data_IF_730269889135
#
_entry.id   IF_730269889135
#
_cell.length_a   1.000
_cell.length_b   1.000
_cell.length_c   1.000
_cell.angle_alpha   90.00
_cell.angle_beta   90.00
_cell.angle_gamma   90.00
#
_symmetry.space_group_name_H-M   'P 1'
#
loop_
_entity.id
_entity.type
_entity.pdbx_description
1 polymer ?
#
# COMPACT_ATOMS: atom_id res chain seq x y z
N UNK A 1 18.60 25.21 35.16
CA UNK A 1 18.17 24.41 35.68
C UNK A 1 16.96 23.54 35.60
N UNK A 2 17.28 22.77 34.60
CA UNK A 2 17.84 20.99 34.44
C UNK A 2 16.74 20.51 35.41
N UNK A 3 15.86 19.54 34.89
CA UNK A 3 16.02 18.29 33.92
C UNK A 3 15.12 17.27 34.06
N UNK A 4 14.37 16.73 33.51
CA UNK A 4 13.96 15.29 33.85
C UNK A 4 12.89 14.58 32.61
N UNK A 5 13.53 14.71 31.72
CA UNK A 5 13.03 13.48 30.64
C UNK A 5 13.49 12.05 31.24
N UNK A 6 11.79 11.45 31.49
CA UNK A 6 12.23 9.58 31.79
C UNK A 6 12.63 9.30 30.25
N UNK A 7 13.93 9.53 29.84
CA UNK A 7 14.25 8.32 28.78
C UNK A 7 14.12 7.09 29.14
N UNK A 8 13.44 6.34 28.92
CA UNK A 8 13.15 4.55 29.67
C UNK A 8 13.78 3.73 28.07
N UNK A 9 15.32 4.19 28.47
CA UNK A 9 16.38 3.66 27.75
C UNK A 9 16.18 1.65 28.35
N UNK A 10 15.54 1.35 27.43
CA UNK A 10 16.06 -0.26 27.23
C UNK A 10 17.03 -0.60 27.05
N UNK A 11 18.25 -1.76 27.74
CA UNK A 11 19.12 -1.57 27.51
C UNK A 11 19.57 -2.62 26.62
N UNK A 12 20.74 -2.14 25.06
CA UNK A 12 21.02 -3.21 24.28
C UNK A 12 21.66 -4.10 24.33
N UNK A 13 20.99 -5.21 24.66
CA UNK A 13 22.05 -6.71 25.20
C UNK A 13 23.25 -6.76 24.75
N UNK A 14 24.15 -7.18 25.24
CA UNK A 14 25.39 -7.23 24.83
C UNK A 14 25.39 -8.25 24.46
N UNK A 15 26.59 -8.66 22.88
CA UNK A 15 27.12 -9.39 21.86
C UNK A 15 26.81 -11.20 23.00
N UNK A 16 27.33 -11.27 23.89
CA UNK A 16 27.81 -12.07 24.75
C UNK A 16 26.40 -12.97 25.10
N UNK A 17 25.43 -12.05 25.58
CA UNK A 17 24.55 -12.12 26.30
C UNK A 17 23.16 -12.56 24.82
N UNK A 18 23.65 -12.06 23.82
CA UNK A 18 22.57 -12.48 22.70
C UNK A 18 22.69 -13.64 22.48
N UNK A 19 24.31 -13.99 22.26
CA UNK A 19 24.70 -15.25 22.02
C UNK A 19 24.18 -16.61 23.11
N UNK A 20 24.00 -16.21 24.15
CA UNK A 20 23.59 -17.32 25.72
C UNK A 20 22.59 -17.72 24.79
N UNK A 21 21.39 -16.30 24.97
CA UNK A 21 19.98 -16.51 24.92
C UNK A 21 19.53 -17.13 23.90
N UNK A 22 20.65 -17.10 22.47
CA UNK A 22 20.22 -18.28 21.64
C UNK A 22 20.94 -19.08 21.72
N UNK A 23 21.43 -19.42 22.17
CA UNK A 23 21.90 -20.79 23.05
C UNK A 23 20.66 -21.71 23.59
N UNK A 24 19.57 -20.96 24.13
CA UNK A 24 18.61 -21.37 25.43
C UNK A 24 17.30 -21.59 24.77
N UNK A 25 17.32 -21.11 23.61
CA UNK A 25 16.18 -21.22 22.63
C UNK A 25 16.41 -22.48 21.17
N UNK A 26 15.71 -23.30 21.48
CA UNK A 26 15.41 -24.23 20.12
C UNK A 26 15.59 -23.17 18.79
N UNK A 27 16.02 -23.93 17.94
CA UNK A 27 16.63 -22.90 16.80
C UNK A 27 14.87 -22.71 15.97
N UNK A 28 14.63 -24.06 16.24
CA UNK A 28 13.15 -24.37 15.29
C UNK A 28 11.97 -23.12 16.19
N UNK A 29 11.85 -23.25 16.90
CA UNK A 29 10.89 -22.36 17.85
C UNK A 29 11.07 -20.45 17.40
N UNK A 30 12.67 -20.53 17.05
CA UNK A 30 12.94 -19.05 16.33
C UNK A 30 12.62 -18.95 15.11
N UNK A 31 12.52 -20.23 14.53
CA UNK A 31 11.83 -20.36 12.70
C UNK A 31 10.79 -20.37 12.66
N UNK A 32 10.10 -20.84 13.33
CA UNK A 32 8.44 -20.78 13.57
C UNK A 32 7.81 -19.28 14.03
N UNK A 33 8.73 -18.28 15.19
CA UNK A 33 8.03 -17.39 15.65
C UNK A 33 8.65 -16.18 14.39
N UNK A 34 9.83 -16.47 13.39
CA UNK A 34 10.53 -15.85 12.16
C UNK A 34 9.01 -15.83 11.62
N UNK A 35 8.75 -17.02 10.93
CA UNK A 35 7.45 -17.61 9.68
C UNK A 35 6.11 -16.90 10.69
N UNK A 36 6.02 -16.90 11.75
CA UNK A 36 4.57 -16.01 12.36
C UNK A 36 4.43 -14.67 11.74
N UNK A 37 5.88 -13.74 12.23
CA UNK A 37 6.09 -12.63 12.06
C UNK A 37 6.24 -12.70 10.31
N UNK A 38 6.59 -13.33 9.74
CA UNK A 38 6.71 -12.85 8.01
C UNK A 38 4.62 -13.08 7.75
N UNK A 39 4.26 -14.16 8.19
CA UNK A 39 2.66 -13.79 8.33
C UNK A 39 1.85 -12.78 8.09
N UNK A 40 2.48 -12.38 9.72
CA UNK A 40 1.82 -11.39 10.31
C UNK A 40 1.87 -9.37 8.96
N UNK A 41 3.20 -9.83 8.91
CA UNK A 41 3.72 -8.79 8.11
C UNK A 41 2.53 -8.21 6.74
N UNK A 42 2.70 -9.20 6.35
CA UNK A 42 1.88 -9.51 5.09
C UNK A 42 0.67 -9.27 4.98
N UNK A 43 -0.11 -9.75 6.03
CA UNK A 43 -1.39 -9.54 6.10
C UNK A 43 -1.79 -7.83 7.05
N UNK A 44 -0.84 -7.43 7.45
CA UNK A 44 -1.17 -6.41 7.69
C UNK A 44 -0.44 -5.30 6.30
N UNK A 45 0.52 -5.22 5.38
CA UNK A 45 0.82 -4.61 4.29
C UNK A 45 -0.46 -4.71 3.62
N UNK A 46 -1.09 -6.17 3.08
CA UNK A 46 -2.51 -6.17 2.33
C UNK A 46 -3.94 -5.54 2.84
N UNK A 47 -3.72 -5.06 4.49
CA UNK A 47 -4.96 -4.55 4.82
C UNK A 47 -4.40 -2.76 4.92
N UNK A 48 -3.13 -2.67 4.74
CA UNK A 48 -2.73 -1.46 4.67
C UNK A 48 -2.62 -0.42 5.67
N UNK A 49 -2.36 -1.47 6.95
CA UNK A 49 -2.47 -0.84 8.10
C UNK A 49 -0.63 -0.94 8.86
N UNK A 50 -0.61 0.01 9.50
CA UNK A 50 0.83 0.88 9.61
C UNK A 50 1.47 -0.40 10.21
N UNK A 51 2.94 -0.94 10.22
CA UNK A 51 3.30 -1.87 11.27
C UNK A 51 4.34 -1.54 12.26
N UNK A 52 3.61 -1.37 13.29
CA UNK A 52 4.81 -0.71 14.47
C UNK A 52 5.05 -1.89 15.67
N UNK A 53 6.65 -1.65 15.98
CA UNK A 53 7.91 -2.02 16.26
C UNK A 53 6.79 -2.92 17.72
N UNK A 54 5.63 -2.19 19.10
CA UNK A 54 4.96 -2.66 20.05
C UNK A 54 4.06 -3.61 19.68
N UNK A 55 3.23 -3.52 18.50
CA UNK A 55 2.43 -4.65 18.31
C UNK A 55 3.32 -5.94 17.44
N UNK A 56 4.31 -6.28 17.23
CA UNK A 56 5.36 -6.82 16.85
C UNK A 56 5.45 -7.87 18.04
N UNK A 57 6.24 -6.59 18.99
CA UNK A 57 6.55 -7.20 20.34
C UNK A 57 5.04 -8.12 21.07
N UNK A 58 4.08 -7.71 21.26
CA UNK A 58 3.09 -7.53 21.71
C UNK A 58 2.52 -9.08 21.57
N UNK A 59 2.69 -9.00 19.89
CA UNK A 59 1.38 -9.86 18.91
C UNK A 59 3.15 -11.68 18.97
N UNK A 60 3.55 -11.01 18.55
CA UNK A 60 4.46 -12.11 18.45
C UNK A 60 5.68 -12.76 19.07
N UNK A 61 6.50 -11.57 19.37
CA UNK A 61 7.53 -12.03 20.23
C UNK A 61 7.02 -12.61 21.54
N UNK A 62 6.43 -11.76 22.05
CA UNK A 62 6.27 -12.09 23.55
C UNK A 62 7.11 -12.31 24.36
N UNK A 63 7.26 -13.17 25.19
CA UNK A 63 8.37 -13.98 26.02
C UNK A 63 9.94 -14.25 25.05
N UNK A 64 10.26 -13.79 23.75
CA UNK A 64 11.46 -13.58 23.05
C UNK A 64 11.91 -12.56 23.06
N UNK A 65 11.91 -11.62 23.50
CA UNK A 65 12.27 -10.12 23.74
C UNK A 65 13.89 -10.08 23.59
N UNK A 66 14.28 -10.76 24.22
CA UNK A 66 16.08 -10.86 23.91
C UNK A 66 16.42 -11.71 22.50
N UNK A 67 16.19 -12.21 21.72
CA UNK A 67 16.69 -12.60 20.82
C UNK A 67 15.70 -11.73 19.52
N UNK A 68 14.92 -11.10 19.66
CA UNK A 68 13.80 -9.96 18.75
C UNK A 68 14.99 -9.94 17.49
N UNK A 69 16.09 -9.47 17.77
CA UNK A 69 16.63 -9.09 16.38
C UNK A 69 16.95 -10.01 15.73
N UNK A 70 16.96 -11.48 16.38
CA UNK A 70 17.56 -12.60 15.64
C UNK A 70 15.68 -13.21 14.73
N UNK A 71 14.96 -12.96 15.20
CA UNK A 71 13.49 -13.31 15.00
C UNK A 71 13.49 -11.98 13.58
N UNK A 72 13.46 -10.86 14.01
CA UNK A 72 13.36 -9.44 12.22
C UNK A 72 14.32 -9.97 11.31
N UNK A 73 15.58 -10.41 11.60
CA UNK A 73 16.58 -10.72 10.40
C UNK A 73 16.41 -11.70 9.86
N UNK A 74 15.95 -13.05 10.62
CA UNK A 74 15.20 -14.08 9.53
C UNK A 74 14.17 -13.70 8.93
N UNK A 75 12.79 -12.97 9.70
CA UNK A 75 11.82 -12.55 8.78
C UNK A 75 12.23 -11.62 7.81
N UNK A 76 12.88 -10.99 7.83
CA UNK A 76 13.76 -9.88 7.02
C UNK A 76 14.15 -10.49 5.57
N UNK A 77 15.13 -11.68 5.54
CA UNK A 77 16.00 -12.59 4.95
C UNK A 77 14.53 -12.95 4.24
N UNK A 78 13.61 -13.92 4.89
CA UNK A 78 12.64 -14.56 4.24
C UNK A 78 11.73 -13.97 3.39
N UNK A 79 11.42 -12.47 3.89
CA UNK A 79 10.82 -11.63 3.04
C UNK A 79 11.54 -11.14 1.70
N UNK A 80 12.38 -11.02 1.66
CA UNK A 80 13.73 -10.50 0.68
C UNK A 80 13.53 -11.83 0.03
N UNK A 81 14.17 -13.14 0.30
CA UNK A 81 14.32 -14.30 -0.52
C UNK A 81 13.24 -14.96 -0.81
N UNK A 82 11.96 -15.20 -0.78
CA UNK A 82 10.89 -15.79 -1.04
C UNK A 82 9.88 -14.71 -1.77
N UNK A 83 9.23 -13.73 -0.64
CA UNK A 83 8.41 -12.80 -1.50
C UNK A 83 9.05 -11.47 -2.28
N UNK A 84 10.34 -10.96 -2.30
CA UNK A 84 10.69 -9.95 -2.97
C UNK A 84 10.07 -9.03 -2.26
N UNK A 85 10.20 -8.83 -0.68
CA UNK A 85 9.82 -7.88 0.08
C UNK A 85 10.66 -7.59 0.77
N UNK A 86 11.13 -6.02 1.26
CA UNK A 86 11.71 -5.42 2.27
C UNK A 86 11.09 -4.89 2.88
N UNK A 87 11.54 -4.82 4.37
CA UNK A 87 10.63 -4.54 5.61
C UNK A 87 12.00 -3.02 5.57
N UNK A 88 11.07 -1.92 5.79
CA UNK A 88 11.87 -0.89 5.92
C UNK A 88 11.32 -0.03 7.05
N UNK A 89 12.32 0.74 7.65
CA UNK A 89 11.50 1.65 8.58
C UNK A 89 11.34 3.43 8.36
N UNK A 90 10.13 3.66 8.38
CA UNK A 90 9.90 4.96 7.87
C UNK A 90 9.95 6.05 9.06
N UNK A 91 9.71 5.54 10.41
CA UNK A 91 9.48 6.49 11.61
C UNK A 91 10.21 6.11 12.44
N UNK A 92 12.05 6.35 12.56
CA UNK A 92 12.63 6.25 13.78
C UNK A 92 11.80 6.16 15.29
N UNK A 93 10.73 7.27 15.52
CA UNK A 93 10.45 8.04 16.44
C UNK A 93 9.40 6.62 17.16
N UNK A 94 8.98 6.54 16.33
CA UNK A 94 7.99 5.80 16.71
C UNK A 94 7.75 4.25 16.21
N UNK A 95 8.90 4.05 15.73
CA UNK A 95 9.31 2.56 15.10
C UNK A 95 7.94 2.08 14.39
N UNK A 96 8.01 3.06 13.35
CA UNK A 96 6.90 1.83 12.13
C UNK A 96 7.93 1.71 11.18
N UNK A 97 7.31 0.54 10.48
CA UNK A 97 7.63 -0.31 8.92
C UNK A 97 6.11 -0.61 7.91
N UNK A 98 6.98 -0.52 6.95
CA UNK A 98 6.22 -0.84 5.94
C UNK A 98 7.05 -1.54 4.81
N UNK A 99 6.56 -2.53 4.09
CA UNK A 99 6.81 -3.48 3.44
C UNK A 99 6.99 -2.84 1.78
N UNK A 100 8.26 -3.05 1.36
CA UNK A 100 8.57 -2.40 -0.25
C UNK A 100 9.03 -3.77 -1.18
N UNK A 101 8.71 -3.52 -2.18
CA UNK A 101 8.54 -4.98 -3.04
C UNK A 101 10.36 -4.31 -3.82
N UNK A 102 10.82 -5.14 -3.96
CA UNK A 102 11.81 -5.39 -4.29
C UNK A 102 12.21 -5.67 -5.72
N UNK A 103 11.19 -6.90 -6.24
CA UNK A 103 11.34 -7.18 -7.43
C UNK A 103 11.10 -6.32 -8.48
N UNK A 104 11.50 -6.41 -9.30
CA UNK A 104 11.76 -5.30 -10.69
C UNK A 104 10.94 -5.01 -11.37
N UNK A 105 9.76 -4.00 -10.69
CA UNK A 105 9.05 -3.55 -11.53
C UNK A 105 8.32 -3.63 -12.81
N UNK A 106 7.26 -4.93 -13.61
CA UNK A 106 6.70 -5.07 -14.66
C UNK A 106 6.70 -3.69 -14.99
N UNK A 107 7.24 -2.67 -16.03
CA UNK A 107 6.62 -1.35 -16.17
C UNK A 107 5.47 -1.57 -17.47
N UNK A 108 4.19 -2.03 -16.17
CA UNK A 108 3.10 -1.79 -16.46
C UNK A 108 1.94 -2.50 -15.65
N UNK A 109 2.51 -2.71 -14.47
CA UNK A 109 1.34 -3.11 -13.65
C UNK A 109 0.75 -2.41 -12.71
N UNK A 110 1.58 -1.21 -12.38
CA UNK A 110 1.06 0.17 -11.48
C UNK A 110 -0.03 1.00 -12.26
N UNK A 111 0.98 1.18 -14.03
CA UNK A 111 -0.25 1.64 -15.04
C UNK A 111 -1.17 1.21 -15.04
N UNK A 112 -1.32 -0.10 -15.09
CA UNK A 112 -3.00 -0.49 -15.22
C UNK A 112 -3.71 -0.52 -14.25
N UNK A 113 -3.15 -0.85 -13.10
CA UNK A 113 -4.23 -0.63 -12.12
C UNK A 113 -4.49 0.71 -11.60
N UNK A 114 -3.30 2.08 -11.92
CA UNK A 114 -3.87 3.34 -11.83
C UNK A 114 -4.25 3.85 -12.88
N UNK A 115 -4.05 3.53 -13.77
CA UNK A 115 -4.90 3.97 -14.80
C UNK A 115 -6.89 3.10 -14.67
N UNK A 116 -6.73 2.28 -14.07
CA UNK A 116 -8.22 1.39 -13.54
C UNK A 116 -9.02 2.45 -12.76
N UNK A 117 -8.02 2.88 -11.88
CA UNK A 117 -8.29 4.36 -10.61
C UNK A 117 -8.81 5.35 -11.54
N UNK A 118 -7.77 6.05 -11.56
CA UNK A 118 -7.90 7.07 -13.16
C UNK A 118 -9.52 6.96 -13.68
N UNK A 119 -9.62 6.14 -14.51
CA UNK A 119 -10.73 5.75 -14.80
C UNK A 119 -12.01 5.87 -14.40
N UNK A 120 -12.20 5.19 -12.72
CA UNK A 120 -12.87 5.23 -12.04
C UNK A 120 -13.19 6.44 -11.18
N UNK A 121 -12.18 7.18 -11.39
CA UNK A 121 -12.40 8.79 -10.91
C UNK A 121 -13.03 9.59 -11.99
N UNK A 122 -12.69 9.42 -13.16
CA UNK A 122 -13.28 10.05 -14.19
C UNK A 122 -14.93 10.01 -14.84
N UNK A 123 -14.89 8.60 -14.22
CA UNK A 123 -16.67 8.09 -14.04
C UNK A 123 -17.14 8.35 -13.33
N UNK A 124 -17.20 8.88 -11.60
CA UNK A 124 -17.41 9.03 -11.01
C UNK A 124 -17.82 10.88 -10.98
N UNK A 125 -16.43 11.52 -11.39
CA UNK A 125 -17.14 12.88 -12.04
C UNK A 125 -18.17 12.89 -12.91
N UNK A 126 -18.24 12.82 -14.45
CA UNK A 126 -19.15 12.23 -14.74
C UNK A 126 -20.44 11.97 -14.47
N UNK A 127 -20.77 10.92 -13.91
CA UNK A 127 -21.99 10.28 -12.67
C UNK A 127 -22.31 11.34 -11.79
N UNK A 128 -21.85 12.06 -11.18
CA UNK A 128 -21.73 13.03 -10.17
C UNK A 128 -22.67 14.72 -11.11
N UNK A 129 -21.74 14.83 -11.85
CA UNK A 129 -22.21 16.08 -13.14
C UNK A 129 -23.82 15.53 -13.95
N UNK A 130 -23.90 14.43 -14.45
CA UNK A 130 -25.24 13.97 -15.02
C UNK A 130 -26.19 14.03 -13.91
N UNK A 131 -25.71 13.42 -12.50
CA UNK A 131 -26.76 13.47 -11.25
C UNK A 131 -27.52 15.21 -10.95
N UNK A 132 -26.13 16.30 -10.88
CA UNK A 132 -26.10 17.53 -10.45
C UNK A 132 -27.08 18.20 -11.76
N UNK A 133 -27.35 17.47 -12.78
CA UNK A 133 -28.21 18.13 -14.01
C UNK A 133 -29.56 17.34 -14.08
N UNK A 134 -30.07 16.97 -12.72
CA UNK A 134 -30.88 16.07 -13.42
C UNK A 134 -31.06 14.47 -13.72
N UNK A 135 -30.28 14.07 -13.69
CA UNK A 135 -30.25 12.81 -14.41
C UNK A 135 -30.14 12.71 -16.08
N UNK A 136 -30.60 13.34 -16.38
CA UNK A 136 -30.81 13.60 -17.95
C UNK A 136 -29.67 15.14 -18.50
N UNK A 137 -28.74 14.72 -19.44
CA UNK A 137 -28.09 16.28 -20.07
C UNK A 137 -28.42 16.10 -21.38
N UNK A 138 -29.43 16.56 -21.60
CA UNK A 138 -30.12 17.07 -23.14
C UNK A 138 -29.21 18.24 -23.88
N UNK A 139 -29.10 18.11 -25.43
CA UNK A 139 -27.67 18.55 -26.04
C UNK A 139 -27.84 20.11 -26.20
N UNK A 140 -28.77 20.87 -25.48
CA UNK A 140 -28.41 22.27 -25.33
C UNK A 140 -27.33 22.12 -24.16
N UNK A 141 -27.24 21.52 -23.34
CA UNK A 141 -26.00 21.68 -22.28
C UNK A 141 -24.80 20.56 -22.59
N UNK A 142 -24.76 20.16 -24.16
CA UNK A 142 -23.90 19.13 -24.36
C UNK A 142 -22.25 20.00 -24.52
N UNK A 143 -22.06 20.84 -24.63
CA UNK A 143 -21.35 21.58 -24.68
C UNK A 143 -19.86 21.88 -23.65
N UNK A 144 -20.77 21.47 -22.36
CA UNK A 144 -19.90 21.68 -21.26
C UNK A 144 -18.86 20.55 -20.45
N UNK A 145 -19.91 19.39 -20.97
CA UNK A 145 -18.95 17.85 -20.95
C UNK A 145 -18.10 17.60 -22.08
N UNK A 146 -17.75 18.04 -22.67
CA UNK A 146 -16.59 17.98 -23.45
C UNK A 146 -15.90 18.83 -23.20
N UNK A 147 -16.10 20.01 -22.67
CA UNK A 147 -15.58 21.49 -21.77
C UNK A 147 -14.82 20.70 -20.64
N UNK A 148 -15.07 19.89 -19.81
CA UNK A 148 -14.83 19.15 -19.10
C UNK A 148 -13.73 18.11 -18.93
N UNK A 149 -13.62 17.53 -20.39
CA UNK A 149 -13.15 16.64 -20.44
C UNK A 149 -12.26 16.69 -21.44
N UNK A 150 -12.09 17.77 -22.45
CA UNK A 150 -11.07 18.92 -23.24
C UNK A 150 -10.38 19.85 -23.04
N UNK A 151 -9.55 19.78 -21.74
CA UNK A 151 -8.63 20.81 -21.77
C UNK A 151 -7.30 20.32 -22.09
N UNK A 152 -7.45 19.28 -23.31
CA UNK A 152 -6.76 18.41 -24.31
C UNK A 152 -7.02 18.26 -25.20
N UNK A 153 -6.75 19.31 -26.83
CA UNK A 153 -6.82 19.45 -27.85
C UNK A 153 -7.31 17.75 -28.43
N UNK A 154 -8.57 18.16 -29.67
CA UNK A 154 -9.04 17.16 -29.64
C UNK A 154 -8.46 15.73 -31.20
N UNK A 155 -7.16 16.11 -31.32
CA UNK A 155 -5.90 15.55 -31.58
C UNK A 155 -5.28 14.87 -30.80
N UNK A 156 -4.64 14.76 -29.36
CA UNK A 156 -3.72 14.31 -28.85
C UNK A 156 -4.43 13.41 -27.86
N UNK A 157 -4.34 11.94 -27.46
CA UNK A 157 -4.19 10.70 -26.45
C UNK A 157 -4.46 11.47 -25.38
N UNK A 158 -4.84 11.14 -24.26
CA UNK A 158 -4.54 11.86 -22.66
C UNK A 158 -3.47 10.62 -22.36
N UNK A 159 -2.19 10.60 -22.04
CA UNK A 159 -1.40 10.30 -21.06
C UNK A 159 -2.05 9.42 -20.29
N UNK A 160 -2.86 9.63 -19.36
CA UNK A 160 -3.84 8.58 -18.42
C UNK A 160 -4.99 7.79 -19.65
N UNK A 161 -5.76 8.80 -20.02
CA UNK A 161 -7.21 8.19 -20.45
C UNK A 161 -6.92 7.94 -21.56
N UNK A 162 -6.00 7.98 -22.51
CA UNK A 162 -6.01 7.59 -23.91
C UNK A 162 -7.16 8.34 -24.51
N UNK A 163 -7.87 7.64 -25.70
CA UNK A 163 -9.25 8.43 -26.51
C UNK A 163 -10.61 8.49 -25.65
N UNK A 164 -10.33 9.45 -24.99
CA UNK A 164 -11.31 9.41 -23.92
C UNK A 164 -12.93 9.53 -24.46
N UNK A 165 -13.06 9.76 -25.55
CA UNK A 165 -14.35 10.03 -26.40
C UNK A 165 -15.01 8.68 -26.15
N UNK A 166 -13.89 7.58 -27.24
CA UNK A 166 -14.51 6.50 -26.97
C UNK A 166 -14.50 5.64 -25.47
N UNK A 167 -13.73 5.98 -24.34
CA UNK A 167 -13.95 5.71 -23.14
C UNK A 167 -15.83 5.88 -22.59
N UNK A 168 -16.06 6.86 -23.20
CA UNK A 168 -17.59 7.50 -22.73
C UNK A 168 -18.22 6.53 -23.86
N UNK A 169 -18.32 6.88 -24.91
CA UNK A 169 -19.46 6.26 -25.75
C UNK A 169 -19.36 4.83 -26.12
N UNK A 170 -17.91 4.45 -25.82
CA UNK A 170 -18.20 2.71 -25.60
C UNK A 170 -17.74 2.03 -25.00
N UNK A 171 -16.70 2.04 -23.95
CA UNK A 171 -16.36 1.29 -22.54
C UNK A 171 -17.53 1.96 -21.42
N UNK A 172 -17.85 2.52 -21.09
CA UNK A 172 -18.96 3.10 -20.33
C UNK A 172 -20.26 2.92 -20.67
N UNK A 173 -20.35 2.94 -21.55
CA UNK A 173 -21.90 2.49 -22.20
C UNK A 173 -21.76 1.26 -21.82
N UNK A 174 -21.03 0.34 -22.48
CA UNK A 174 -20.71 -1.20 -22.42
C UNK A 174 -21.03 -1.58 -21.24
N UNK A 175 -20.35 -0.68 -20.07
CA UNK A 175 -20.19 -1.03 -18.98
C UNK A 175 -21.46 -0.58 -18.39
N UNK A 176 -22.77 -0.09 -18.83
CA UNK A 176 -24.10 -0.16 -18.16
C UNK A 176 -23.82 1.27 -17.32
N UNK A 177 -22.49 2.01 -16.97
CA UNK A 177 -22.70 3.29 -16.75
C UNK A 177 -23.73 4.36 -17.09
N UNK A 178 -23.77 4.53 -18.43
CA UNK A 178 -24.25 5.47 -19.35
C UNK A 178 -25.17 5.03 -19.94
N UNK A 179 -26.05 5.39 -20.43
CA UNK A 179 -27.00 4.96 -21.55
C UNK A 179 -26.81 6.39 -22.37
N UNK A 180 -27.35 6.18 -24.27
CA UNK A 180 -27.44 7.32 -25.06
C UNK A 180 -28.16 7.13 -25.79
N UNK A 181 -29.35 7.38 -25.11
CA UNK A 181 -30.47 7.89 -26.35
C UNK A 181 -30.37 8.90 -27.21
N UNK A 182 -30.92 8.37 -28.33
CA UNK A 182 -30.94 9.04 -29.98
C UNK A 182 -32.15 10.17 -29.45
#
# INVERSE_FOLDING_TARGET
>A
QADDADDDLIPTPTHSQVQRNLARHPQDQLNQRASELVQYLLVRDQKKIPIRRADILKKIIREYRDVYSEIIARARKTLEQVFGLQLVEIDPKHHIYILISTLPRTPGENLHRDNQVAKLGLLIVILSFIFMKGNLVKDGSSLLLPRLITSVPPRERHEVFGDVKKLITEEFVRQKYLEITP
#
